data_IF_352024341034
#
_entry.id   IF_352024341034
#
_cell.length_a   1.000
_cell.length_b   1.000
_cell.length_c   1.000
_cell.angle_alpha   90.00
_cell.angle_beta   90.00
_cell.angle_gamma   90.00
#
_symmetry.space_group_name_H-M   'P 1'
#
loop_
_entity.id
_entity.type
_entity.pdbx_description
1 polymer ?
#
# COMPACT_ATOMS: atom_id res chain seq x y z
N UNK A 1 -25.60 0.50 -31.21
CA UNK A 1 -26.16 0.12 -30.76
C UNK A 1 -25.62 0.03 -29.03
N UNK A 2 -24.99 -0.94 -28.92
CA UNK A 2 -24.50 -1.28 -27.45
C UNK A 2 -23.44 -0.26 -26.62
N UNK A 3 -22.90 0.90 -27.32
CA UNK A 3 -21.94 2.13 -26.83
C UNK A 3 -23.17 3.04 -26.89
N UNK A 4 -24.08 3.39 -27.04
CA UNK A 4 -25.56 4.09 -26.47
C UNK A 4 -26.27 3.97 -24.90
N UNK A 5 -26.23 2.51 -24.84
CA UNK A 5 -26.95 1.88 -23.97
C UNK A 5 -25.85 2.11 -22.72
N UNK A 6 -24.11 2.16 -22.79
CA UNK A 6 -23.72 1.79 -22.15
C UNK A 6 -22.69 3.25 -21.79
N UNK A 7 -23.14 4.09 -22.22
CA UNK A 7 -23.08 5.82 -22.34
C UNK A 7 -24.90 6.57 -21.53
N UNK A 8 -25.46 5.94 -21.37
CA UNK A 8 -26.69 6.49 -20.34
C UNK A 8 -26.23 6.57 -18.78
N UNK A 9 -26.14 7.85 -18.24
CA UNK A 9 -26.06 7.79 -16.73
C UNK A 9 -27.30 7.57 -15.87
N UNK A 10 -27.31 6.24 -15.69
CA UNK A 10 -28.63 5.72 -14.86
C UNK A 10 -28.57 5.34 -13.96
N UNK A 11 -27.52 5.33 -13.20
CA UNK A 11 -26.75 4.96 -11.73
C UNK A 11 -27.50 5.76 -10.49
N UNK A 12 -28.87 5.70 -10.18
CA UNK A 12 -29.34 6.37 -9.06
C UNK A 12 -28.42 5.80 -7.18
N UNK A 13 -27.27 5.00 -7.69
CA UNK A 13 -26.51 4.64 -6.61
C UNK A 13 -25.81 6.02 -6.29
N UNK A 14 -25.50 6.00 -5.04
CA UNK A 14 -24.68 7.51 -4.13
C UNK A 14 -23.71 6.81 -3.77
N UNK A 15 -23.58 4.91 -3.95
CA UNK A 15 -22.27 4.54 -3.23
C UNK A 15 -21.32 4.10 -4.83
N UNK A 16 -20.18 4.97 -4.89
CA UNK A 16 -19.20 4.81 -5.52
C UNK A 16 -17.61 3.92 -5.04
N UNK A 17 -17.36 3.19 -6.13
CA UNK A 17 -16.03 2.60 -6.48
C UNK A 17 -14.64 3.52 -6.69
N UNK A 18 -14.01 3.38 -5.88
CA UNK A 18 -12.46 4.01 -6.29
C UNK A 18 -11.63 3.51 -6.57
N UNK A 19 -11.12 2.82 -8.33
CA UNK A 19 -10.97 1.86 -8.88
C UNK A 19 -9.07 2.47 -8.74
N UNK A 20 -8.03 2.15 -8.12
CA UNK A 20 -6.51 2.37 -8.18
C UNK A 20 -5.82 0.63 -9.21
N UNK A 21 -5.37 1.36 -9.84
CA UNK A 21 -4.57 -0.03 -10.68
C UNK A 21 -3.06 -0.38 -9.45
N UNK A 22 -3.01 -1.60 -9.11
CA UNK A 22 -2.03 -2.07 -8.63
C UNK A 22 -1.53 -3.29 -9.10
N UNK A 23 0.34 -3.92 -8.79
CA UNK A 23 0.63 -5.01 -9.17
C UNK A 23 1.81 -4.68 -7.48
N UNK A 24 0.98 -5.74 -6.95
CA UNK A 24 1.64 -5.86 -5.83
C UNK A 24 2.92 -6.62 -5.94
N UNK A 25 4.01 -6.60 -5.38
CA UNK A 25 5.22 -7.50 -5.84
C UNK A 25 6.05 -7.11 -4.69
N UNK A 26 6.23 -8.45 -4.47
CA UNK A 26 7.20 -9.31 -3.40
C UNK A 26 8.76 -8.66 -3.50
N UNK A 27 8.93 -8.39 -2.57
CA UNK A 27 11.02 -8.04 -3.13
C UNK A 27 11.94 -9.22 -2.98
N UNK A 28 11.17 -10.02 -2.41
CA UNK A 28 11.87 -11.49 -2.55
C UNK A 28 10.51 -12.39 -1.87
N UNK A 29 10.43 -13.58 -2.58
CA UNK A 29 9.49 -14.14 -2.41
C UNK A 29 10.10 -16.12 -2.73
N UNK A 30 9.42 -16.16 -3.63
CA UNK A 30 9.90 -17.58 -4.64
C UNK A 30 10.91 -16.89 -5.13
N UNK A 31 11.46 -16.43 -5.24
CA UNK A 31 12.57 -15.67 -6.26
C UNK A 31 13.78 -14.81 -5.12
N UNK A 32 14.70 -14.82 -5.80
CA UNK A 32 15.61 -13.81 -4.60
C UNK A 32 15.62 -12.22 -5.47
N UNK A 33 16.10 -11.51 -4.25
CA UNK A 33 16.29 -9.72 -4.44
C UNK A 33 16.61 -9.54 -5.67
N UNK A 34 17.62 -10.37 -6.47
CA UNK A 34 17.86 -9.69 -7.57
C UNK A 34 17.11 -9.52 -9.47
N UNK A 35 15.80 -10.99 -8.50
CA UNK A 35 14.71 -10.89 -9.60
C UNK A 35 13.83 -9.85 -8.85
N UNK A 36 13.46 -9.53 -7.89
CA UNK A 36 12.45 -8.80 -7.66
C UNK A 36 13.16 -7.10 -8.34
N UNK A 37 14.35 -6.98 -8.30
CA UNK A 37 14.85 -6.05 -9.11
C UNK A 37 14.00 -5.50 -10.54
N UNK A 38 14.36 -6.97 -11.43
CA UNK A 38 14.36 -7.09 -12.70
C UNK A 38 12.83 -6.73 -12.72
N UNK A 39 11.89 -7.35 -12.02
CA UNK A 39 10.41 -7.35 -11.65
C UNK A 39 9.65 -6.04 -11.61
N UNK A 40 10.67 -4.59 -10.83
CA UNK A 40 10.47 -3.79 -10.47
C UNK A 40 10.00 -3.03 -11.75
N UNK A 41 11.56 -3.03 -12.48
CA UNK A 41 11.59 -2.76 -13.77
C UNK A 41 10.52 -2.70 -14.95
N UNK A 42 9.97 -3.96 -14.97
CA UNK A 42 9.15 -4.50 -16.08
C UNK A 42 8.23 -4.65 -15.70
N UNK A 43 7.69 -3.79 -14.35
CA UNK A 43 6.06 -3.77 -13.42
C UNK A 43 6.22 -1.78 -13.94
N UNK A 44 6.81 -1.32 -13.76
CA UNK A 44 6.84 0.45 -14.32
C UNK A 44 7.24 0.54 -15.55
N UNK A 45 7.41 -0.23 -16.33
CA UNK A 45 7.61 -0.07 -17.69
C UNK A 45 6.12 -0.36 -18.22
N UNK A 46 5.22 -1.83 -17.85
CA UNK A 46 3.83 -1.88 -18.23
C UNK A 46 3.18 -0.72 -17.86
N UNK A 47 3.31 -0.12 -16.87
CA UNK A 47 2.18 1.03 -15.77
C UNK A 47 2.16 1.90 -16.45
N UNK A 48 4.13 2.68 -17.07
CA UNK A 48 3.93 4.09 -18.00
C UNK A 48 3.17 3.94 -19.18
N UNK A 49 3.43 2.12 -20.06
CA UNK A 49 3.09 2.37 -21.36
C UNK A 49 1.51 2.19 -21.32
N UNK A 50 0.66 1.65 -19.85
CA UNK A 50 -0.44 1.93 -20.01
C UNK A 50 -1.26 3.41 -19.18
N UNK A 51 0.10 4.16 -18.91
CA UNK A 51 -0.30 5.39 -18.63
C UNK A 51 -0.52 6.36 -19.87
N UNK A 52 -0.01 6.00 -20.92
CA UNK A 52 0.37 7.21 -22.67
C UNK A 52 -0.84 6.35 -23.04
N UNK A 53 -1.19 5.11 -23.10
CA UNK A 53 -2.52 4.49 -23.93
C UNK A 53 -3.49 5.04 -23.64
N UNK A 54 -3.67 4.96 -22.27
CA UNK A 54 -5.29 5.18 -21.60
C UNK A 54 -5.23 6.63 -20.51
N UNK A 55 -5.77 7.66 -21.28
CA UNK A 55 -5.83 8.96 -20.33
C UNK A 55 -6.93 8.70 -18.87
N UNK A 56 -7.61 7.90 -18.71
CA UNK A 56 -8.18 8.52 -17.49
C UNK A 56 -7.47 7.02 -16.38
N UNK A 57 -6.56 6.42 -16.70
CA UNK A 57 -5.90 5.51 -16.07
C UNK A 57 -4.60 5.82 -15.25
N UNK A 58 -4.86 5.67 -14.47
CA UNK A 58 -4.20 5.40 -12.97
C UNK A 58 -3.53 4.16 -12.18
N UNK A 59 -2.01 4.35 -11.99
CA UNK A 59 -1.27 3.16 -11.51
C UNK A 59 -0.74 3.40 -9.58
N UNK A 60 -0.83 3.26 -9.34
CA UNK A 60 -0.03 3.29 -7.75
C UNK A 60 0.75 1.98 -7.24
N UNK A 61 2.24 2.47 -6.75
CA UNK A 61 2.47 1.40 -6.51
C UNK A 61 3.83 1.71 -4.81
N UNK A 62 3.96 1.03 -4.33
CA UNK A 62 4.52 1.00 -3.05
C UNK A 62 6.08 0.74 -3.10
N UNK A 63 6.29 0.74 -2.17
CA UNK A 63 7.66 0.24 -1.85
C UNK A 63 8.73 0.66 -2.41
N UNK A 64 9.35 2.17 -1.62
CA UNK A 64 10.86 2.80 -2.31
C UNK A 64 12.09 2.07 -2.74
N UNK A 65 11.59 1.12 -1.72
CA UNK A 65 13.45 0.14 -2.54
C UNK A 65 13.08 -0.29 -3.49
N UNK A 66 12.00 -0.36 -4.29
CA UNK A 66 11.76 -0.68 -5.79
C UNK A 66 11.97 0.42 -6.97
N UNK A 67 11.77 1.64 -6.33
CA UNK A 67 12.20 3.09 -6.71
C UNK A 67 13.72 3.43 -6.98
N UNK A 68 14.04 2.92 -5.76
CA UNK A 68 15.66 3.36 -5.14
C UNK A 68 16.33 2.34 -5.92
N UNK A 69 15.94 0.95 -6.38
CA UNK A 69 16.92 0.42 -7.55
C UNK A 69 16.47 1.23 -9.00
N UNK A 70 15.49 1.53 -9.62
CA UNK A 70 14.82 2.14 -10.46
C UNK A 70 15.85 3.06 -11.13
N UNK A 71 15.73 4.36 -9.90
CA UNK A 71 16.60 5.68 -9.98
C UNK A 71 18.35 5.40 -10.32
N UNK A 72 18.70 4.18 -9.65
CA UNK A 72 20.19 3.83 -9.40
C UNK A 72 20.48 2.95 -10.76
N UNK A 73 19.54 2.05 -11.44
CA UNK A 73 20.36 1.21 -12.34
C UNK A 73 19.57 1.75 -13.29
N UNK A 74 18.26 2.78 -13.65
CA UNK A 74 17.38 3.15 -14.96
C UNK A 74 17.54 4.01 -14.98
N UNK A 75 18.20 5.70 -14.77
CA UNK A 75 17.89 6.85 -14.22
C UNK A 75 17.11 7.83 -15.65
N UNK A 76 17.55 7.49 -16.71
CA UNK A 76 17.11 7.86 -17.27
C UNK A 76 14.92 7.54 -17.53
N UNK A 77 14.99 6.20 -17.17
CA UNK A 77 13.17 5.73 -16.67
C UNK A 77 12.78 5.99 -15.72
N UNK A 78 13.89 6.79 -14.48
CA UNK A 78 13.33 7.38 -13.38
C UNK A 78 12.85 8.95 -13.60
N UNK A 79 13.48 9.65 -14.17
CA UNK A 79 12.71 10.68 -14.67
C UNK A 79 11.55 10.64 -15.87
N UNK A 80 11.56 9.77 -16.13
CA UNK A 80 9.90 9.64 -17.39
C UNK A 80 8.89 9.16 -15.38
N UNK A 81 9.57 8.42 -14.52
CA UNK A 81 8.65 7.84 -13.73
C UNK A 81 7.95 9.45 -13.11
N UNK A 82 9.23 10.37 -12.61
CA UNK A 82 9.01 11.43 -11.88
C UNK A 82 7.71 12.49 -12.30
N UNK A 83 7.97 12.58 -14.11
CA UNK A 83 6.73 13.43 -14.81
C UNK A 83 5.13 12.98 -14.46
N UNK A 84 5.13 10.92 -14.18
CA UNK A 84 3.90 10.86 -14.42
C UNK A 84 3.51 11.12 -13.14
N UNK A 85 4.16 10.54 -11.95
CA UNK A 85 3.79 10.85 -10.13
C UNK A 85 3.52 12.52 -10.34
N UNK A 86 4.22 13.20 -10.78
CA UNK A 86 3.49 14.92 -10.95
C UNK A 86 2.35 14.90 -11.32
N UNK A 87 2.32 14.29 -12.52
CA UNK A 87 0.99 14.48 -13.65
C UNK A 87 -0.28 13.71 -12.32
N UNK A 88 0.25 13.13 -11.38
CA UNK A 88 -0.86 12.13 -10.69
C UNK A 88 -1.29 11.18 -11.59
N UNK A 89 -0.53 10.33 -12.45
CA UNK A 89 -0.84 9.30 -12.87
C UNK A 89 0.10 7.92 -12.90
N UNK A 90 0.71 8.52 -11.99
CA UNK A 90 1.08 7.24 -11.39
C UNK A 90 1.31 7.79 -9.79
N UNK A 91 0.63 6.51 -8.69
CA UNK A 91 0.56 7.43 -7.57
C UNK A 91 1.77 6.85 -6.60
N UNK A 92 2.39 7.03 -5.55
CA UNK A 92 3.32 7.22 -4.68
C UNK A 92 2.05 6.14 -3.46
N UNK A 93 2.02 4.74 -3.50
CA UNK A 93 1.05 4.29 -2.32
C UNK A 93 2.41 3.87 -1.22
N UNK A 94 1.69 4.46 -0.20
CA UNK A 94 2.38 4.28 0.89
C UNK A 94 3.31 5.43 1.67
N UNK A 95 3.81 4.85 2.83
CA UNK A 95 5.36 5.83 3.27
C UNK A 95 6.32 4.36 3.65
N UNK A 96 6.22 3.87 3.88
CA UNK A 96 7.13 2.58 4.52
C UNK A 96 8.26 2.42 2.76
N UNK A 97 9.45 2.26 3.45
CA UNK A 97 10.37 1.39 2.94
C UNK A 97 10.38 0.09 1.75
N UNK A 98 9.55 -0.88 2.27
CA UNK A 98 9.12 -1.93 1.91
C UNK A 98 7.96 -2.56 2.68
N UNK A 99 6.91 -3.02 1.97
CA UNK A 99 6.07 -3.60 3.00
C UNK A 99 6.42 -5.06 3.78
N UNK A 100 6.84 -4.32 4.95
CA UNK A 100 7.55 -5.49 5.87
C UNK A 100 6.66 -5.82 6.74
N UNK A 101 6.98 -6.93 7.49
CA UNK A 101 6.31 -7.57 8.57
C UNK A 101 6.14 -6.37 9.64
N UNK A 102 4.52 -6.60 9.88
CA UNK A 102 4.70 -5.62 11.15
C UNK A 102 4.67 -6.32 13.14
N UNK A 103 4.43 -7.40 12.57
CA UNK A 103 4.72 -8.20 14.09
C UNK A 103 6.26 -8.38 14.71
N UNK A 104 6.81 -8.98 13.49
CA UNK A 104 8.74 -9.74 13.97
C UNK A 104 9.19 -8.30 14.04
N UNK A 105 9.19 -7.24 13.52
CA UNK A 105 10.00 -6.08 13.40
C UNK A 105 10.17 -5.09 14.47
N UNK A 106 10.98 -4.61 14.96
CA UNK A 106 11.02 -3.59 16.38
C UNK A 106 10.08 -2.49 16.06
N UNK A 107 9.70 -1.45 16.86
CA UNK A 107 9.08 -0.18 16.84
C UNK A 107 10.29 0.16 16.36
N UNK A 108 11.41 0.57 16.53
CA UNK A 108 12.70 1.37 15.92
C UNK A 108 12.59 1.13 14.46
N UNK A 109 12.38 -0.39 14.06
CA UNK A 109 12.50 -0.73 12.28
C UNK A 109 11.14 0.00 12.00
N UNK A 110 9.81 -0.04 12.56
CA UNK A 110 8.83 0.67 11.79
C UNK A 110 8.86 2.23 11.71
N UNK A 111 9.66 2.69 13.05
CA UNK A 111 10.06 4.35 12.49
C UNK A 111 10.71 4.47 10.91
N UNK A 112 11.96 3.62 11.08
CA UNK A 112 12.87 3.72 10.05
C UNK A 112 12.17 3.59 8.85
N UNK A 113 11.20 2.24 8.35
CA UNK A 113 10.83 2.44 7.52
C UNK A 113 9.99 3.84 7.04
N UNK A 114 9.25 4.31 7.91
CA UNK A 114 8.48 5.44 7.52
C UNK A 114 9.50 6.64 7.68
N UNK A 115 10.55 6.73 7.78
CA UNK A 115 11.54 8.04 7.65
C UNK A 115 12.43 7.35 6.44
N UNK A 116 12.89 6.40 5.98
CA UNK A 116 13.55 6.00 4.94
C UNK A 116 12.07 6.41 3.62
N UNK A 117 11.38 5.87 3.72
CA UNK A 117 10.52 6.24 2.57
C UNK A 117 9.98 7.45 2.65
N UNK A 118 9.75 8.18 3.50
CA UNK A 118 8.88 9.70 3.66
C UNK A 118 10.65 10.68 3.06
N UNK A 119 11.75 10.09 3.50
CA UNK A 119 12.74 11.05 3.35
C UNK A 119 12.79 11.02 1.78
N UNK A 120 12.99 9.55 1.68
CA UNK A 120 13.17 9.32 0.27
C UNK A 120 11.91 9.96 -1.34
N UNK A 121 10.58 10.24 -0.78
CA UNK A 121 9.84 10.79 -1.05
C UNK A 121 9.72 12.27 -1.74
N UNK A 122 10.05 13.18 0.00
CA UNK A 122 10.47 14.31 -0.36
C UNK A 122 11.54 14.64 -1.28
N UNK A 123 12.90 13.76 -1.30
CA UNK A 123 13.94 14.62 -1.96
C UNK A 123 13.68 13.80 -3.65
N UNK A 124 13.12 12.80 -3.68
CA UNK A 124 13.25 12.48 -4.89
C UNK A 124 11.82 13.42 -5.76
N UNK A 125 10.53 13.22 -5.03
CA UNK A 125 9.35 13.61 -5.55
C UNK A 125 8.76 14.97 -4.80
N UNK A 126 9.18 15.45 -4.20
CA UNK A 126 8.77 16.80 -3.23
C UNK A 126 7.38 16.28 -3.06
N UNK A 127 7.21 14.90 -2.24
CA UNK A 127 6.05 14.65 -2.20
C UNK A 127 5.80 14.01 -0.49
N UNK A 128 5.12 14.27 0.36
CA UNK A 128 5.05 13.76 1.87
C UNK A 128 3.65 12.89 1.85
N UNK A 129 3.87 11.62 1.27
CA UNK A 129 2.65 10.67 1.91
C UNK A 129 2.06 10.49 3.52
N UNK A 130 0.50 10.36 3.82
CA UNK A 130 0.48 10.48 4.83
C UNK A 130 -0.36 9.15 5.22
N UNK A 131 -0.54 7.92 4.27
CA UNK A 131 -0.79 6.56 4.37
C UNK A 131 -0.08 5.53 4.58
N UNK A 132 -0.24 4.53 5.04
CA UNK A 132 0.63 3.29 4.95
C UNK A 132 -0.93 2.33 3.94
N UNK A 133 0.07 1.71 2.86
CA UNK A 133 0.15 0.58 2.28
C UNK A 133 0.79 -0.57 2.53
N UNK A 134 -0.21 -1.87 2.34
CA UNK A 134 0.29 -2.77 3.14
C UNK A 134 -1.01 -3.68 2.90
N UNK A 135 -1.04 -4.54 1.47
CA UNK A 135 -1.86 -5.36 1.13
C UNK A 135 -1.89 -6.74 1.78
N UNK A 136 -0.75 -6.74 1.73
CA UNK A 136 -0.29 -8.17 2.04
C UNK A 136 0.72 -9.03 3.27
N UNK A 137 0.23 -7.91 4.31
CA UNK A 137 0.74 -8.02 6.18
C UNK A 137 -0.30 -8.90 6.91
N UNK A 138 0.43 -9.77 7.47
CA UNK A 138 0.21 -10.87 8.31
C UNK A 138 -0.48 -10.57 9.68
N UNK A 139 -1.35 -9.24 9.66
CA UNK A 139 -1.40 -9.25 11.20
C UNK A 139 -1.01 -7.51 11.47
N UNK A 140 -1.50 -7.03 12.42
CA UNK A 140 -1.21 -5.50 12.71
C UNK A 140 -1.43 -5.18 14.11
N UNK A 141 -0.33 -5.20 14.67
CA UNK A 141 0.25 -4.76 16.16
C UNK A 141 -0.90 -4.11 16.83
N UNK A 142 -1.15 -4.07 17.85
CA UNK A 142 -1.95 -2.94 18.71
C UNK A 142 -1.20 -1.81 19.34
N UNK A 143 0.32 -1.58 19.03
CA UNK A 143 1.19 -0.42 19.16
C UNK A 143 1.26 0.47 17.19
N UNK A 144 1.34 -0.34 16.66
CA UNK A 144 1.09 0.51 15.44
C UNK A 144 0.64 1.90 15.47
N UNK A 145 -0.77 1.74 15.72
CA UNK A 145 -1.64 3.41 15.35
C UNK A 145 -0.94 4.30 16.12
N UNK A 146 0.06 4.18 17.40
CA UNK A 146 0.47 4.92 18.11
C UNK A 146 1.97 5.64 17.08
N UNK A 147 2.99 4.55 16.70
CA UNK A 147 3.84 4.98 15.97
C UNK A 147 3.58 5.19 14.41
N UNK A 148 2.18 5.32 13.92
CA UNK A 148 2.00 5.86 12.62
C UNK A 148 1.40 7.52 12.91
N UNK A 149 0.40 7.37 14.24
CA UNK A 149 0.07 9.04 14.77
C UNK A 149 1.12 9.84 15.21
N UNK A 150 2.18 9.38 15.61
CA UNK A 150 3.28 10.21 16.40
C UNK A 150 4.60 10.83 14.88
N UNK A 151 4.26 9.80 13.56
CA UNK A 151 5.20 9.63 11.95
C UNK A 151 4.23 10.82 11.35
N UNK A 152 2.53 10.98 11.76
CA UNK A 152 2.00 12.33 11.24
C UNK A 152 0.98 11.34 9.51
N UNK A 153 1.41 9.93 10.08
CA UNK A 153 0.47 8.99 9.70
C UNK A 153 -0.90 8.93 10.30
N UNK A 154 -1.90 9.13 9.34
CA UNK A 154 -3.87 9.29 9.53
C UNK A 154 -4.15 7.87 8.95
N UNK A 155 -3.83 7.18 8.12
CA UNK A 155 -4.70 6.53 7.61
C UNK A 155 -4.14 4.97 7.21
N UNK A 156 -4.42 3.72 7.12
CA UNK A 156 -3.61 2.15 6.61
C UNK A 156 -4.89 1.70 5.53
N UNK A 157 -4.05 1.14 4.23
CA UNK A 157 -5.35 0.51 3.25
C UNK A 157 -4.38 -1.19 3.70
N UNK A 158 -5.38 -2.37 3.64
CA UNK A 158 -5.00 -3.71 3.40
C UNK A 158 -6.02 -4.11 3.03
N UNK A 159 -5.79 -5.78 3.46
CA UNK A 159 -6.70 -6.51 2.89
C UNK A 159 -7.00 -7.90 3.30
N UNK A 160 -5.40 -8.14 3.88
CA UNK A 160 -5.55 -10.06 4.21
C UNK A 160 -6.66 -10.05 5.62
N UNK A 161 -7.20 -9.43 6.64
CA UNK A 161 -7.98 -9.38 7.61
C UNK A 161 -9.01 -9.97 6.75
N UNK A 162 -9.67 -10.06 5.84
CA UNK A 162 -11.03 -10.30 5.24
C UNK A 162 -10.81 -12.15 5.20
N UNK A 163 -9.64 -12.77 4.86
CA UNK A 163 -8.93 -14.11 4.78
C UNK A 163 -8.82 -14.99 6.21
N UNK A 164 -9.62 -14.24 7.22
CA UNK A 164 -9.84 -14.70 8.60
C UNK A 164 -11.33 -15.82 8.80
N UNK A 165 -10.96 -16.99 8.77
CA UNK A 165 -12.04 -17.93 8.24
C UNK A 165 -13.30 -18.36 9.99
N UNK A 166 -12.59 -18.51 10.92
CA UNK A 166 -12.98 -18.22 12.69
C UNK A 166 -13.65 -17.31 12.73
N UNK A 167 -12.73 -16.10 13.26
CA UNK A 167 -13.21 -14.45 13.65
C UNK A 167 -13.38 -13.92 11.98
N UNK A 168 -14.31 -14.10 11.85
CA UNK A 168 -14.25 -13.02 10.58
C UNK A 168 -14.30 -11.90 11.08
N UNK A 169 -13.20 -10.92 9.97
CA UNK A 169 -13.25 -9.45 10.15
C UNK A 169 -13.90 -9.19 9.11
N UNK A 170 -15.52 -8.16 9.45
CA UNK A 170 -16.12 -8.07 8.68
C UNK A 170 -16.12 -6.22 8.52
N UNK A 171 -15.29 -5.75 9.43
CA UNK A 171 -15.33 -4.57 9.19
C UNK A 171 -14.51 -3.68 7.72
N UNK A 172 -14.90 -3.20 6.76
CA UNK A 172 -13.97 -2.24 5.93
C UNK A 172 -13.73 -1.01 5.74
N UNK A 173 -13.98 -0.13 6.72
CA UNK A 173 -13.31 1.19 6.95
C UNK A 173 -13.62 1.09 8.30
N UNK A 174 -12.92 1.53 9.08
CA UNK A 174 -12.92 1.75 10.81
C UNK A 174 -12.06 2.92 11.10
N UNK A 175 -12.19 3.31 12.70
CA UNK A 175 -11.57 3.83 12.93
C UNK A 175 -10.24 2.95 13.90
N UNK A 176 -9.11 2.49 13.56
CA UNK A 176 -8.87 1.61 14.48
C UNK A 176 -7.71 2.44 15.64
N UNK A 177 -8.08 1.98 17.12
CA UNK A 177 -7.58 2.80 17.99
C UNK A 177 -6.32 1.31 18.67
N UNK A 178 -4.92 2.20 18.83
CA UNK A 178 -4.01 1.59 19.79
C UNK A 178 -4.24 1.37 21.16
N UNK A 179 -3.19 1.26 21.64
CA UNK A 179 -3.30 1.09 23.09
C UNK A 179 -2.99 2.34 23.73
N UNK A 180 -2.48 3.33 23.52
CA UNK A 180 -2.14 4.62 23.78
C UNK A 180 -3.16 5.21 23.81
N UNK A 181 -4.57 5.24 23.01
CA UNK A 181 -5.74 5.88 22.64
C UNK A 181 -5.70 6.21 21.09
N UNK A 182 -4.52 6.56 20.70
CA UNK A 182 -3.91 6.66 19.26
C UNK A 182 -4.52 6.26 18.07
N UNK A 183 -5.78 7.03 17.32
CA UNK A 183 -6.30 6.50 16.58
C UNK A 183 -5.73 7.21 14.63
N UNK A 184 -5.95 6.09 13.69
CA UNK A 184 -5.47 6.19 12.53
C UNK A 184 -7.55 5.63 11.62
N UNK A 185 -7.27 6.12 10.74
CA UNK A 185 -8.62 5.42 9.79
C UNK A 185 -7.98 4.53 8.95
N UNK A 186 -8.73 2.74 9.21
CA UNK A 186 -8.00 1.86 8.25
C UNK A 186 -8.87 1.62 7.24
N UNK A 187 -8.72 1.26 6.29
CA UNK A 187 -9.45 1.02 5.22
C UNK A 187 -8.91 -1.11 4.37
N UNK A 188 -9.98 -1.48 4.54
CA UNK A 188 -9.93 -3.02 3.98
C UNK A 188 -10.73 -3.04 2.84
N UNK A 189 -10.05 -3.73 1.50
CA UNK A 189 -10.61 -3.43 0.76
C UNK A 189 -11.37 -4.61 0.39
N UNK A 190 -13.09 -3.99 -0.27
CA UNK A 190 -14.05 -4.98 0.21
C UNK A 190 -14.24 -6.05 -0.71
N UNK A 191 -13.61 -5.82 -2.21
CA UNK A 191 -13.62 -7.46 -2.58
C UNK A 191 -12.66 -8.43 -2.17
N UNK A 192 -12.21 -7.90 -0.99
CA UNK A 192 -11.43 -9.14 -0.31
C UNK A 192 -10.15 -9.79 -1.45
N UNK A 193 -9.59 -8.70 -1.98
CA UNK A 193 -8.31 -8.95 -2.85
C UNK A 193 -7.80 -7.41 -2.71
N UNK A 194 -6.54 -7.52 -3.66
CA UNK A 194 -5.85 -6.16 -3.96
C UNK A 194 -5.33 -6.56 -5.94
N UNK A 195 -5.80 -8.03 -6.32
CA UNK A 195 -5.30 -8.24 -7.28
C UNK A 195 -6.71 -8.40 -8.57
N UNK A 196 -8.10 -7.58 -7.78
CA UNK A 196 -9.36 -8.00 -8.89
C UNK A 196 -9.07 -7.56 -10.18
N UNK A 197 -9.59 -8.50 -10.83
CA UNK A 197 -9.70 -8.80 -12.60
C UNK A 197 -10.41 -7.86 -13.19
N UNK A 198 -11.26 -6.29 -12.32
CA UNK A 198 -11.83 -5.82 -12.75
C UNK A 198 -13.17 -5.91 -13.59
N UNK A 199 -14.22 -6.65 -13.04
CA UNK A 199 -15.32 -7.59 -13.74
C UNK A 199 -16.52 -6.65 -12.99
N UNK A 200 -17.74 -6.90 -13.34
CA UNK A 200 -18.83 -6.74 -13.37
C UNK A 200 -19.28 -7.28 -12.28
N UNK A 201 -19.07 -8.59 -11.66
CA UNK A 201 -19.22 -9.21 -10.62
C UNK A 201 -18.22 -8.55 -9.35
N UNK A 202 -17.37 -8.23 -9.69
CA UNK A 202 -16.43 -7.23 -8.98
C UNK A 202 -17.14 -6.55 -7.78
N UNK A 203 -17.78 -5.49 -8.94
CA UNK A 203 -18.52 -4.18 -8.47
C UNK A 203 -19.71 -4.89 -7.54
N UNK A 204 -20.60 -5.79 -8.24
CA UNK A 204 -21.40 -6.33 -7.58
C UNK A 204 -21.03 -7.04 -5.86
N UNK A 205 -19.83 -7.58 -5.76
CA UNK A 205 -19.56 -7.96 -4.67
C UNK A 205 -19.04 -7.06 -3.61
N UNK A 206 -18.10 -6.03 -4.16
CA UNK A 206 -18.21 -4.58 -3.56
C UNK A 206 -19.15 -4.21 -2.90
N UNK A 207 -20.06 -3.84 -3.72
CA UNK A 207 -21.55 -3.34 -2.93
C UNK A 207 -22.31 -4.09 -2.07
N UNK A 208 -22.30 -5.23 -2.31
CA UNK A 208 -22.80 -6.42 -1.01
C UNK A 208 -21.71 -6.74 -0.31
N UNK A 209 -20.58 -6.31 -0.12
CA UNK A 209 -19.84 -6.88 1.22
C UNK A 209 -19.18 -5.72 1.51
N UNK A 210 -19.59 -4.23 1.10
CA UNK A 210 -19.54 -3.23 2.19
C UNK A 210 -20.21 -2.55 2.84
N UNK A 211 -19.98 -2.88 4.37
CA UNK A 211 -20.72 -3.07 5.12
C UNK A 211 -20.76 -1.47 5.62
N UNK A 212 -20.26 -0.74 5.54
CA UNK A 212 -19.92 1.04 5.98
C UNK A 212 -20.76 1.71 4.62
N UNK A 213 -21.52 1.46 3.66
CA UNK A 213 -21.88 2.08 2.70
C UNK A 213 -22.62 3.10 3.10
N UNK A 214 -23.60 2.92 3.82
CA UNK A 214 -24.96 3.73 4.09
C UNK A 214 -24.45 5.24 5.26
N UNK A 215 -22.86 4.83 5.59
CA UNK A 215 -22.15 5.49 6.55
C UNK A 215 -20.97 6.55 5.45
N UNK A 216 -20.07 5.52 4.95
CA UNK A 216 -19.07 6.72 3.88
C UNK A 216 -19.52 5.66 2.86
N UNK A 217 -20.27 6.33 1.29
CA UNK A 217 -20.21 5.94 -0.17
C UNK A 217 -19.24 5.67 -0.98
N UNK A 218 -18.21 6.01 -0.46
CA UNK A 218 -17.07 5.37 -1.13
C UNK A 218 -16.02 4.13 -0.85
N UNK A 219 -15.81 3.07 -1.77
CA UNK A 219 -14.80 2.05 -1.21
C UNK A 219 -13.70 2.16 -2.10
N UNK A 220 -12.47 1.92 -2.10
CA UNK A 220 -11.40 1.19 -2.71
C UNK A 220 -11.96 0.11 -3.43
N UNK A 221 -11.66 0.09 -5.12
CA UNK A 221 -11.16 -1.29 -6.01
C UNK A 221 -9.66 -1.14 -6.12
N UNK A 222 -8.98 -2.45 -5.94
CA UNK A 222 -7.53 -2.67 -6.39
C UNK A 222 -7.42 -3.63 -6.80
N UNK A 223 -7.48 -3.38 -8.20
CA UNK A 223 -7.49 -4.03 -9.53
C UNK A 223 -5.55 -4.21 -10.18
N UNK A 224 -5.92 -5.79 -10.62
CA UNK A 224 -4.28 -5.72 -11.20
C UNK A 224 -3.58 -6.96 -11.05
N UNK A 225 -2.70 -7.37 -11.00
CA UNK A 225 -2.24 -8.62 -10.81
C UNK A 225 -1.53 -8.71 -9.32
N UNK A 226 -1.48 -9.51 -8.61
CA UNK A 226 -0.70 -10.06 -7.43
C UNK A 226 0.60 -10.75 -7.45
N UNK A 227 1.36 -10.46 -6.46
CA UNK A 227 2.50 -11.15 -5.85
C UNK A 227 3.82 -11.25 -6.76
N UNK A 228 3.89 -11.30 -8.39
CA UNK A 228 4.94 -10.96 -9.10
C UNK A 228 4.59 -9.86 -10.24
N UNK A 229 3.98 -8.87 -9.98
CA UNK A 229 4.57 -7.83 -10.46
C UNK A 229 3.40 -7.91 -11.83
N UNK A 230 3.84 -6.91 -12.93
CA UNK A 230 4.00 -7.36 -14.49
C UNK A 230 2.74 -6.37 -14.49
N UNK A 231 1.37 -5.93 -13.86
CA UNK A 231 0.06 -5.61 -14.69
C UNK A 231 0.03 -4.44 -13.92
N UNK A 232 -1.31 -4.00 -13.73
CA UNK A 232 -2.33 -4.46 -14.83
C UNK A 232 -2.06 -4.87 -16.25
N UNK A 233 -2.54 -5.45 -16.75
CA UNK A 233 -2.80 -5.55 -18.35
C UNK A 233 -4.01 -4.34 -18.93
N UNK A 234 -3.98 -4.64 -20.07
CA UNK A 234 -4.85 -3.82 -21.14
C UNK A 234 -6.05 -4.38 -20.56
N UNK A 235 -6.59 -5.54 -20.71
CA UNK A 235 -7.69 -5.99 -20.28
C UNK A 235 -8.50 -5.37 -18.95
N UNK A 236 -7.61 -5.49 -17.86
CA UNK A 236 -8.14 -4.76 -16.51
C UNK A 236 -8.86 -3.05 -17.01
N UNK A 237 -8.12 -2.64 -17.49
CA UNK A 237 -8.24 -0.85 -18.21
C UNK A 237 -10.04 -1.04 -18.89
N UNK A 238 -10.01 -1.40 -19.97
CA UNK A 238 -11.15 -1.55 -20.94
C UNK A 238 -12.14 -2.10 -20.33
N UNK A 239 -12.08 -3.34 -19.25
CA UNK A 239 -13.08 -3.72 -19.02
C UNK A 239 -13.54 -2.95 -17.26
N UNK A 240 -13.00 -1.74 -16.54
CA UNK A 240 -13.31 -1.11 -16.19
C UNK A 240 -13.80 -0.08 -16.73
N UNK A 241 -13.51 0.76 -18.21
CA UNK A 241 -13.85 1.59 -18.85
C UNK A 241 -14.80 1.34 -19.30
N UNK A 242 -15.64 0.35 -19.78
CA UNK A 242 -16.94 -0.13 -20.23
C UNK A 242 -17.59 -0.32 -19.31
N UNK A 243 -17.34 -0.68 -18.04
CA UNK A 243 -18.80 -1.35 -16.73
C UNK A 243 -18.77 -0.19 -15.66
N UNK A 244 -18.20 0.84 -16.15
CA UNK A 244 -17.88 1.92 -15.11
C UNK A 244 -19.08 2.58 -14.45
N UNK A 245 -20.02 3.03 -15.50
CA UNK A 245 -21.49 3.43 -15.83
C UNK A 245 -22.29 2.65 -16.29
N UNK A 246 -22.81 1.36 -16.16
CA UNK A 246 -23.87 0.44 -15.88
C UNK A 246 -24.87 0.57 -15.30
N UNK A 247 -26.19 0.68 -15.76
CA UNK A 247 -27.13 0.62 -14.95
C UNK A 247 -27.67 -0.65 -13.99
N UNK A 248 -27.66 -0.87 -12.66
CA UNK A 248 -27.78 -1.75 -11.70
C UNK A 248 -26.19 -2.26 -11.67
N UNK A 249 -25.61 -1.18 -11.64
CA UNK A 249 -23.90 -1.94 -10.80
C UNK A 249 -23.66 -0.20 -10.19
N UNK A 250 -22.98 -0.23 -9.40
CA UNK A 250 -21.88 0.48 -8.39
C UNK A 250 -21.44 1.46 -9.83
N UNK A 251 -21.34 2.74 -9.94
CA UNK A 251 -20.50 3.93 -10.12
C UNK A 251 -19.02 3.96 -9.86
N UNK A 252 -17.99 3.46 -11.26
CA UNK A 252 -16.51 3.30 -10.87
C UNK A 252 -15.84 4.36 -11.44
N UNK A 253 -15.03 5.12 -10.93
CA UNK A 253 -13.84 5.87 -11.14
C UNK A 253 -12.52 5.25 -11.30
N UNK A 254 -11.41 5.76 -11.97
CA UNK A 254 -10.33 5.75 -12.04
C UNK A 254 -9.95 6.74 -10.84
N UNK A 255 -8.85 5.98 -9.95
CA UNK A 255 -8.47 7.27 -9.13
C UNK A 255 -7.45 6.75 -8.06
N UNK A 256 -7.03 7.58 -7.10
CA UNK A 256 -5.81 7.27 -6.38
C UNK A 256 -6.15 6.94 -4.63
N UNK A 257 -5.39 6.29 -4.14
CA UNK A 257 -5.68 5.97 -2.99
C UNK A 257 -5.87 7.43 -2.06
N UNK A 258 -5.14 8.49 -1.90
CA UNK A 258 -4.50 9.56 -1.27
C UNK A 258 -6.40 10.60 -1.60
N UNK A 259 -7.03 9.99 -2.58
CA UNK A 259 -8.51 10.81 -2.88
C UNK A 259 -9.13 10.26 -2.27
N UNK A 260 -9.75 8.50 -2.18
CA UNK A 260 -10.16 8.22 -1.23
C UNK A 260 -10.23 8.39 0.50
N UNK A 261 -9.27 8.23 0.74
CA UNK A 261 -8.96 8.77 2.51
C UNK A 261 -9.50 10.05 2.48
N UNK A 262 -9.28 11.08 1.29
CA UNK A 262 -9.49 12.09 1.64
C UNK A 262 -11.31 12.04 1.63
N UNK A 263 -12.17 11.30 1.19
CA UNK A 263 -13.53 11.30 0.71
C UNK A 263 -13.72 11.09 2.31
N UNK A 264 -13.42 9.81 2.15
CA UNK A 264 -13.74 8.40 3.75
C UNK A 264 -13.50 9.13 4.92
N UNK A 265 -12.64 10.56 4.99
CA UNK A 265 -11.85 10.97 6.60
C UNK A 265 -13.39 12.04 6.79
N UNK A 266 -13.93 12.52 5.87
CA UNK A 266 -15.40 13.30 6.04
C UNK A 266 -16.30 12.57 6.44
N UNK A 267 -16.37 10.69 7.00
CA UNK A 267 -17.13 10.29 7.54
C UNK A 267 -16.49 9.54 9.01
N UNK A 268 -15.42 10.08 9.13
CA UNK A 268 -14.07 9.53 10.37
C UNK A 268 -15.04 9.23 11.97
N UNK A 269 -15.73 10.35 12.41
CA UNK A 269 -16.91 10.17 13.46
C UNK A 269 -17.61 9.58 13.35
N UNK A 270 -18.30 9.32 12.30
CA UNK A 270 -19.35 8.18 12.74
C UNK A 270 -19.11 6.89 11.88
N UNK A 271 -17.71 6.38 12.11
CA UNK A 271 -17.15 4.85 11.86
C UNK A 271 -16.84 4.46 13.02
N UNK A 272 -17.18 3.28 13.01
CA UNK A 272 -17.03 2.60 14.05
C UNK A 272 -15.51 2.29 14.47
N UNK A 273 -15.15 2.21 15.99
CA UNK A 273 -14.01 1.89 16.44
C UNK A 273 -13.55 0.57 16.78
N UNK A 274 -12.86 0.10 16.35
CA UNK A 274 -12.04 -1.07 16.53
C UNK A 274 -10.88 -0.82 17.32
N UNK A 275 -10.46 -1.36 18.78
CA UNK A 275 -9.41 -1.00 19.78
C UNK A 275 -8.68 -2.91 19.71
N UNK A 276 -7.15 -2.70 20.00
CA UNK A 276 -6.08 -3.61 20.00
C UNK A 276 -5.13 -4.21 18.49
N UNK A 277 -5.03 -5.52 18.86
CA UNK A 277 -4.72 -6.11 18.16
C UNK A 277 -5.41 -6.13 17.23
N UNK A 278 -5.22 -6.22 15.52
CA UNK A 278 -5.86 -6.93 14.37
C UNK A 278 -5.37 -8.57 13.88
N UNK A 279 -5.79 -9.47 14.36
CA UNK A 279 -4.95 -10.62 14.24
C UNK A 279 -5.70 -11.47 13.05
N UNK A 280 -4.63 -11.88 12.25
CA UNK A 280 -4.34 -12.54 10.73
C UNK A 280 -4.29 -13.93 11.29
N UNK A 281 -5.50 -15.14 10.94
CA UNK A 281 -5.65 -16.50 11.24
C UNK A 281 -4.48 -17.19 10.60
N UNK A 282 -4.54 -16.75 8.83
CA UNK A 282 -3.46 -17.86 8.51
C UNK A 282 -2.35 -17.26 8.43
N UNK A 283 -1.18 -18.18 7.82
CA UNK A 283 0.21 -17.83 7.46
C UNK A 283 1.03 -17.97 8.68
N UNK A 284 0.26 -18.40 9.99
CA UNK A 284 1.60 -18.09 11.45
C UNK A 284 2.74 -18.86 10.92
N UNK A 285 2.82 -20.16 10.81
CA UNK A 285 3.89 -20.49 10.15
C UNK A 285 5.28 -19.18 9.84
N UNK A 286 4.61 -18.70 8.98
CA UNK A 286 5.72 -17.64 8.51
C UNK A 286 6.48 -16.90 9.75
N UNK A 287 5.52 -16.94 11.29
CA UNK A 287 6.79 -16.08 11.90
C UNK A 287 7.59 -16.82 12.72
N UNK A 288 7.77 -18.64 12.39
CA UNK A 288 9.11 -19.23 13.26
C UNK A 288 9.61 -20.03 11.99
N UNK A 289 9.51 -20.02 11.08
CA UNK A 289 9.89 -20.46 9.74
C UNK A 289 11.02 -19.36 9.49
N UNK A 290 12.48 -20.10 8.75
CA UNK A 290 13.62 -19.74 8.79
C UNK A 290 14.27 -18.85 10.25
N UNK A 291 14.19 -19.52 11.41
CA UNK A 291 14.20 -18.54 12.57
C UNK A 291 15.46 -18.10 11.93
N UNK A 292 16.78 -19.21 11.91
CA UNK A 292 17.45 -17.92 12.26
C UNK A 292 17.98 -16.94 11.33
N UNK A 293 17.23 -16.29 10.40
CA UNK A 293 16.85 -15.09 9.57
C UNK A 293 16.40 -14.12 10.55
N UNK A 294 15.20 -14.64 11.23
CA UNK A 294 14.90 -13.89 12.20
C UNK A 294 15.48 -13.04 13.56
N UNK A 295 16.23 -14.22 13.93
CA UNK A 295 16.82 -14.07 15.45
C UNK A 295 18.32 -12.80 14.59
N UNK A 296 19.00 -12.98 13.20
CA UNK A 296 19.47 -12.30 12.91
C UNK A 296 19.12 -10.79 12.62
N UNK A 297 17.63 -10.98 12.48
CA UNK A 297 17.21 -9.08 12.08
C UNK A 297 16.98 -8.89 13.37
N UNK A 298 16.92 -9.48 14.39
CA UNK A 298 16.57 -8.97 15.40
C UNK A 298 18.12 -8.75 16.27
N UNK A 299 18.99 -9.49 16.00
CA UNK A 299 20.76 -8.65 16.54
C UNK A 299 20.68 -7.87 16.02
N UNK A 300 20.42 -7.56 14.39
CA UNK A 300 21.45 -6.62 13.75
C UNK A 300 20.06 -5.35 14.28
N UNK A 301 19.10 -4.94 14.47
CA UNK A 301 18.07 -3.69 15.33
C UNK A 301 18.86 -3.20 16.12
N UNK A 302 19.33 -4.09 16.81
CA UNK A 302 19.78 -4.03 18.49
C UNK A 302 21.59 -3.44 18.11
N UNK A 303 21.88 -4.11 17.32
CA UNK A 303 23.44 -3.73 17.16
C UNK A 303 23.55 -1.98 16.44
N UNK A 304 23.10 -1.66 15.12
CA UNK A 304 22.34 -0.77 14.60
C UNK A 304 21.90 0.93 15.73
N UNK A 305 21.13 0.50 16.22
CA UNK A 305 21.12 1.10 17.45
C UNK A 305 21.96 1.18 18.29
N UNK A 306 22.55 0.55 18.74
CA UNK A 306 23.73 0.48 20.11
C UNK A 306 24.86 1.43 19.20
N UNK A 307 25.67 1.09 17.80
CA UNK A 307 26.20 1.75 16.93
C UNK A 307 25.98 3.48 17.10
N UNK A 308 24.94 3.35 16.44
CA UNK A 308 24.51 4.68 16.12
C UNK A 308 24.54 5.74 17.68
N UNK A 309 24.01 4.96 18.97
CA UNK A 309 23.94 5.80 19.94
C UNK A 309 25.96 5.68 20.62
N UNK A 310 26.60 4.91 20.47
CA UNK A 310 27.72 5.29 20.78
C UNK A 310 28.29 6.18 20.00
N UNK A 311 27.84 6.53 18.61
CA UNK A 311 28.91 7.52 17.66
C UNK A 311 28.35 8.84 18.42
N UNK A 312 27.09 8.77 18.30
CA UNK A 312 26.55 10.22 18.87
C UNK A 312 26.92 10.68 20.40
N UNK A 313 27.06 9.93 21.26
CA UNK A 313 27.50 10.06 22.45
C UNK A 313 29.32 10.79 22.75
N UNK A 314 29.43 10.02 21.54
CA UNK A 314 31.30 10.44 21.43
C UNK A 314 31.88 11.43 20.47
N UNK A 315 30.27 11.85 19.72
CA UNK A 315 30.72 13.15 18.96
C UNK A 315 31.35 12.82 17.74
N UNK A 316 31.34 11.62 17.48
CA UNK A 316 31.93 10.93 15.99
C UNK A 316 31.08 10.87 14.86
N UNK A 317 29.87 11.35 14.82
CA UNK A 317 29.29 11.08 13.77
C UNK A 317 29.36 12.05 12.79
N UNK A 318 30.50 11.48 11.33
CA UNK A 318 30.46 11.99 10.67
C UNK A 318 29.53 12.13 9.57
N UNK A 319 29.68 12.74 8.68
CA UNK A 319 28.94 12.43 6.95
C UNK A 319 28.69 11.77 6.39
N UNK A 320 30.24 10.83 6.59
CA UNK A 320 30.33 9.49 5.76
C UNK A 320 30.01 8.61 6.72
N UNK A 321 29.94 8.17 7.96
CA UNK A 321 29.51 7.76 8.90
C UNK A 321 27.78 7.58 8.81
N UNK A 322 27.23 8.85 8.66
CA UNK A 322 25.41 9.00 8.36
C UNK A 322 25.06 8.26 7.32
N UNK A 323 25.87 8.48 6.58
CA UNK A 323 25.46 7.72 4.74
C UNK A 323 25.76 6.46 5.20
N UNK A 324 26.91 5.47 5.66
CA UNK A 324 26.96 4.40 5.75
C UNK A 324 25.87 3.39 6.64
N UNK A 325 25.41 4.51 7.48
CA UNK A 325 24.26 3.75 8.46
C UNK A 325 23.01 3.46 7.79
N UNK A 326 22.64 5.04 7.03
CA UNK A 326 21.43 5.04 6.35
C UNK A 326 21.79 3.93 4.77
N UNK A 327 23.08 3.54 4.55
CA UNK A 327 22.86 1.83 3.80
C UNK A 327 22.38 0.89 4.63
N UNK A 328 23.20 0.34 5.35
CA UNK A 328 22.76 -0.46 6.15
C UNK A 328 21.44 -0.84 6.52
N UNK A 329 21.13 0.71 7.23
CA UNK A 329 19.19 0.22 7.73
C UNK A 329 18.72 -0.03 6.21
N UNK A 330 18.77 0.39 5.25
CA UNK A 330 18.07 0.39 4.63
C UNK A 330 18.33 -1.40 3.90
N UNK A 331 19.51 -1.64 3.79
CA UNK A 331 19.46 -3.28 3.45
C UNK A 331 19.16 -4.31 4.43
N UNK A 332 18.86 -3.78 5.77
CA UNK A 332 18.70 -4.30 6.72
C UNK A 332 16.70 -4.14 6.54
N UNK A 333 16.44 -2.94 6.18
CA UNK A 333 14.72 -2.74 6.19
C UNK A 333 13.97 -3.95 5.36
N UNK A 334 15.50 -4.44 4.21
CA UNK A 334 15.02 -4.91 3.14
C UNK A 334 15.00 -6.08 3.01
N UNK A 335 15.27 -6.79 4.21
CA UNK A 335 15.36 -8.56 4.58
C UNK A 335 13.47 -8.66 5.39
#
# INVERSE_FOLDING_TARGET
>A
AIQSIISKNNNPSEFRIMATGHAHLDIAWMWPLREGRRKAIRTFATALTNIEKYPDYIFGASQYQLFHWIKKDYPYFFEKLKKQIAAGRFELQGCFWVECDLNLVSGESLVRQIMHGTRFTLQNFSKKINYVWQPDVFGFPATLPQILKKSGINYIASQKLSQNKINKFNNYLFRWQGLDGSEILMHNFPEDTYDSRARARSLEYIEQNYNEKEICPYALMVYGVGDGGAGPGEEHIERLTRIRNIDGLPHVDFSRVDKFFTHADAFRESLPIISGELYFEAHQGCFTSESATKAHNRIMENKLHDAEFFITITNNMTSILRSEFDEIWKAMLTL
#
